data_IF_216142625577
#
_entry.id   IF_216142625577
#
_cell.length_a   1.000
_cell.length_b   1.000
_cell.length_c   1.000
_cell.angle_alpha   90.00
_cell.angle_beta   90.00
_cell.angle_gamma   90.00
#
_symmetry.space_group_name_H-M   'P 1'
#
loop_
_entity.id
_entity.type
_entity.pdbx_description
1 polymer ?
#
# COMPACT_ATOMS: atom_id res chain seq x y z
N UNK A 1 -3.27 -0.93 18.07
CA UNK A 1 -2.28 0.39 18.08
C UNK A 1 -2.43 1.43 17.00
N UNK A 2 -2.11 1.28 15.88
CA UNK A 2 -2.21 2.08 14.71
C UNK A 2 -3.67 2.97 14.19
N UNK A 3 -4.98 1.74 14.21
CA UNK A 3 -6.07 2.28 13.84
C UNK A 3 -6.63 3.29 15.25
N UNK A 4 -5.71 3.80 16.44
CA UNK A 4 -6.78 4.26 17.39
C UNK A 4 -5.97 5.62 17.09
N UNK A 5 -4.83 6.03 16.36
CA UNK A 5 -4.57 7.55 15.89
C UNK A 5 -5.22 8.45 14.90
N UNK A 6 -5.48 9.49 15.02
CA UNK A 6 -6.59 10.46 14.28
C UNK A 6 -5.84 10.80 12.96
N UNK A 7 -4.69 10.31 12.79
CA UNK A 7 -4.35 10.35 11.62
C UNK A 7 -3.84 9.01 10.53
N UNK A 8 -4.13 7.76 11.39
CA UNK A 8 -4.00 6.57 10.86
C UNK A 8 -5.29 5.41 10.69
N UNK A 9 -6.61 6.02 10.24
CA UNK A 9 -7.96 5.56 9.95
C UNK A 9 -7.92 4.16 9.50
N UNK A 10 -8.65 3.30 9.17
CA UNK A 10 -8.86 2.27 8.37
C UNK A 10 -8.15 2.60 6.98
N UNK A 11 -8.40 3.67 6.48
CA UNK A 11 -7.64 4.26 4.95
C UNK A 11 -6.36 5.12 4.90
N UNK A 12 -6.29 5.39 5.83
CA UNK A 12 -4.48 5.91 5.96
C UNK A 12 -3.92 4.60 6.43
N UNK A 13 -4.03 3.44 6.77
CA UNK A 13 -3.10 2.31 7.21
C UNK A 13 -4.17 1.32 5.64
N UNK A 14 -4.56 1.62 5.09
CA UNK A 14 -5.02 0.55 3.69
C UNK A 14 -3.68 1.42 2.67
N UNK A 15 -3.55 3.04 2.79
CA UNK A 15 -2.58 3.49 1.82
C UNK A 15 -1.57 2.98 1.63
N UNK A 16 -0.97 3.18 2.98
CA UNK A 16 0.70 2.90 3.83
C UNK A 16 0.56 1.22 3.32
N UNK A 17 -0.28 0.56 3.38
CA UNK A 17 -0.12 -0.83 3.40
C UNK A 17 0.21 -0.86 2.12
N UNK A 18 -0.62 -0.56 1.03
CA UNK A 18 -0.31 -0.60 -0.35
C UNK A 18 0.94 0.67 -0.97
N UNK A 19 1.36 1.41 -0.48
CA UNK A 19 2.81 1.40 -0.74
C UNK A 19 4.05 0.53 -0.22
N UNK A 20 3.25 0.30 1.22
CA UNK A 20 4.50 -1.19 1.57
C UNK A 20 4.81 -2.16 0.81
N UNK A 21 3.52 -3.15 0.52
CA UNK A 21 3.42 -3.68 -0.47
C UNK A 21 3.83 -3.73 -1.40
N UNK A 22 3.56 -2.90 -2.34
CA UNK A 22 4.78 -2.28 -3.57
C UNK A 22 6.10 -1.91 -3.41
N UNK A 23 6.50 -1.52 -2.25
CA UNK A 23 7.98 -1.74 -2.22
C UNK A 23 8.43 -3.02 -2.27
N UNK A 24 7.85 -3.40 -1.06
CA UNK A 24 8.32 -5.15 -0.94
C UNK A 24 8.08 -5.95 -2.23
N UNK A 25 7.31 -6.00 -2.87
CA UNK A 25 7.19 -6.61 -4.09
C UNK A 25 8.13 -6.35 -5.49
N UNK A 26 8.83 -4.72 -5.60
CA UNK A 26 9.66 -4.50 -5.84
C UNK A 26 11.49 -4.86 -5.68
N UNK A 27 11.28 -4.63 -4.28
CA UNK A 27 12.51 -5.50 -3.52
C UNK A 27 12.81 -7.18 -3.89
N UNK A 28 11.32 -7.62 -3.71
CA UNK A 28 11.87 -9.07 -4.13
C UNK A 28 11.91 -9.17 -5.56
N UNK A 29 11.49 -8.36 -6.61
CA UNK A 29 11.51 -8.65 -8.05
C UNK A 29 12.99 -8.15 -8.11
N UNK A 30 13.50 -7.41 -7.69
CA UNK A 30 15.23 -6.93 -7.72
C UNK A 30 16.19 -7.81 -7.21
N UNK A 31 15.85 -8.47 -5.89
CA UNK A 31 16.89 -9.73 -5.81
C UNK A 31 16.40 -10.74 -7.21
N UNK A 32 14.95 -11.01 -7.49
CA UNK A 32 14.65 -12.24 -7.87
C UNK A 32 15.75 -11.95 -9.43
N UNK A 33 15.36 -10.95 -10.07
CA UNK A 33 15.66 -11.13 -11.15
C UNK A 33 17.48 -10.23 -11.48
N UNK A 34 18.08 -10.41 -10.04
CA UNK A 34 19.57 -9.61 -10.13
C UNK A 34 19.28 -8.05 -11.00
N UNK A 35 18.06 -7.23 -11.29
CA UNK A 35 18.41 -6.34 -11.98
C UNK A 35 17.54 -4.93 -10.91
N UNK A 36 18.67 -4.02 -10.81
CA UNK A 36 17.95 -2.79 -9.65
C UNK A 36 17.27 -2.23 -10.17
N UNK A 37 17.35 -1.95 -11.94
CA UNK A 37 16.55 -1.15 -12.35
C UNK A 37 15.31 -1.49 -12.29
N UNK A 38 14.51 -2.61 -12.08
CA UNK A 38 13.44 -2.58 -11.59
C UNK A 38 12.78 -1.57 -10.44
N UNK A 39 13.89 -1.20 -9.65
CA UNK A 39 13.59 0.09 -8.78
C UNK A 39 13.00 1.25 -9.85
N UNK A 40 13.27 1.69 -10.19
CA UNK A 40 12.70 3.01 -11.11
C UNK A 40 11.07 2.76 -11.31
N UNK A 41 10.69 1.94 -11.29
CA UNK A 41 8.95 1.49 -10.84
C UNK A 41 8.29 2.30 -9.88
N UNK A 42 8.90 2.51 -8.68
CA UNK A 42 8.93 2.38 -7.81
C UNK A 42 8.00 3.91 -7.76
N UNK A 43 8.43 4.81 -8.42
CA UNK A 43 7.74 6.05 -8.70
C UNK A 43 6.09 6.10 -9.21
N UNK A 44 5.75 5.27 -10.21
CA UNK A 44 4.68 5.09 -10.55
C UNK A 44 4.00 4.11 -9.49
N UNK A 45 4.94 2.78 -9.29
CA UNK A 45 4.12 2.32 -8.11
C UNK A 45 3.57 3.09 -6.56
N UNK A 46 4.39 3.76 -6.76
CA UNK A 46 3.70 4.25 -5.20
C UNK A 46 2.58 5.13 -5.36
N UNK A 47 2.02 5.44 -6.52
CA UNK A 47 0.64 6.92 -6.90
C UNK A 47 0.06 5.11 -6.94
N UNK A 48 0.17 4.03 -7.58
CA UNK A 48 -0.72 3.09 -8.12
C UNK A 48 -1.20 2.69 -6.67
N UNK A 49 -0.34 2.42 -5.77
CA UNK A 49 -0.53 1.74 -4.34
C UNK A 49 -1.07 2.43 -3.53
N UNK A 50 -0.79 4.11 -3.45
CA UNK A 50 -1.95 4.73 -2.64
C UNK A 50 -2.81 5.22 -3.49
N UNK A 51 -3.29 4.84 -4.42
CA UNK A 51 -4.53 4.80 -4.87
C UNK A 51 -5.36 3.22 -4.93
N UNK A 52 -4.91 2.61 -4.99
CA UNK A 52 -5.03 1.41 -4.95
C UNK A 52 -5.01 0.74 -3.14
N UNK A 53 -4.90 1.77 -2.59
CA UNK A 53 -4.63 1.57 -0.90
C UNK A 53 -6.06 2.58 -0.63
N UNK A 54 -5.94 3.40 -1.40
CA UNK A 54 -7.72 4.36 -0.59
C UNK A 54 -8.94 3.29 -1.11
N UNK A 55 -8.77 3.08 -2.30
CA UNK A 55 -9.71 1.93 -2.94
C UNK A 55 -10.31 0.73 -1.69
N UNK A 56 -9.29 0.30 -1.44
CA UNK A 56 -9.27 -1.12 -0.53
C UNK A 56 -9.74 -0.18 1.11
N UNK A 57 -8.95 0.84 1.07
CA UNK A 57 -9.76 1.40 2.40
C UNK A 57 -10.74 2.20 2.66
N UNK A 58 -11.22 2.19 1.28
CA UNK A 58 -12.60 2.66 1.36
C UNK A 58 -13.67 1.47 1.70
N UNK A 59 -13.34 0.62 0.97
CA UNK A 59 -13.92 -0.81 1.19
C UNK A 59 -14.12 -1.49 2.13
N UNK A 60 -13.06 -1.33 3.09
CA UNK A 60 -12.61 -1.88 4.21
C UNK A 60 -13.69 -1.16 4.93
N UNK A 61 -13.81 -0.21 5.09
CA UNK A 61 -14.40 1.29 5.57
C UNK A 61 -15.95 0.88 5.79
N UNK A 62 -16.36 0.27 4.77
CA UNK A 62 -17.61 -0.38 4.56
C UNK A 62 -18.09 -1.54 4.82
N UNK A 63 -17.26 -2.50 5.00
CA UNK A 63 -17.14 -4.30 5.33
C UNK A 63 -17.25 -3.96 6.80
N UNK A 64 -16.25 -3.02 7.55
CA UNK A 64 -16.18 -2.73 9.12
C UNK A 64 -17.65 -2.23 9.91
N UNK A 65 -18.49 -1.38 8.44
CA UNK A 65 -19.35 -1.28 9.72
C UNK A 65 -21.05 -2.30 9.28
N UNK A 66 -20.27 -3.66 8.59
CA UNK A 66 -21.85 -4.47 8.16
C UNK A 66 -21.10 -5.27 9.17
N UNK A 67 -20.33 -5.65 9.90
CA UNK A 67 -19.76 -6.67 10.75
C UNK A 67 -20.15 -6.29 12.45
#
# INVERSE_FOLDING_TARGET
LASKLPFFGTMGMSILGGVAHNLGQLLVAAFIVGNTSILYYLGILLVVGAVSGAVVGIMAGVLLKRV
#
